data_IF_417147898676
#
_entry.id   IF_417147898676
#
_cell.length_a   1.000
_cell.length_b   1.000
_cell.length_c   1.000
_cell.angle_alpha   90.00
_cell.angle_beta   90.00
_cell.angle_gamma   90.00
#
_symmetry.space_group_name_H-M   'P 1'
#
loop_
_entity.id
_entity.type
_entity.pdbx_description
1 polymer ?
#
# COMPACT_ATOMS: atom_id res chain seq x y z
N UNK A 1 13.39 10.81 -10.60
CA UNK A 1 12.49 9.59 -10.61
C UNK A 1 13.04 8.64 -10.48
N UNK A 2 14.63 8.79 -11.70
CA UNK A 2 14.76 7.45 -11.56
C UNK A 2 15.29 6.34 -10.82
N UNK A 3 16.11 6.84 -9.14
CA UNK A 3 16.49 6.47 -8.12
C UNK A 3 15.41 5.21 -7.91
N UNK A 4 14.02 6.24 -7.45
CA UNK A 4 12.83 5.32 -7.07
C UNK A 4 12.95 3.89 -7.42
N UNK A 5 12.44 4.07 -8.74
CA UNK A 5 11.94 3.26 -9.51
C UNK A 5 12.87 1.95 -9.74
N UNK A 6 14.35 2.47 -9.60
CA UNK A 6 15.22 1.01 -9.37
C UNK A 6 14.81 0.30 -8.64
N UNK A 7 14.76 1.56 -7.40
CA UNK A 7 14.55 0.43 -5.74
C UNK A 7 13.45 -0.59 -5.98
N UNK A 8 12.16 -0.12 -6.75
CA UNK A 8 11.10 -0.70 -6.88
C UNK A 8 11.38 -2.24 -7.74
N UNK A 9 12.57 -2.14 -8.79
CA UNK A 9 12.59 -3.62 -8.96
C UNK A 9 14.04 -3.98 -8.41
N UNK A 10 14.55 -3.50 -7.42
CA UNK A 10 15.87 -4.80 -6.79
C UNK A 10 14.89 -6.06 -5.82
N UNK A 11 15.95 -6.86 -5.48
CA UNK A 11 15.55 -7.84 -4.78
C UNK A 11 14.57 -7.22 -3.25
N UNK A 12 13.84 -7.89 -2.72
CA UNK A 12 13.06 -7.27 -1.35
C UNK A 12 14.52 -7.12 -0.15
N UNK A 13 15.55 -7.76 0.53
CA UNK A 13 16.35 -7.27 1.23
C UNK A 13 17.12 -5.58 1.04
N UNK A 14 17.23 -5.36 -0.31
CA UNK A 14 17.29 -4.02 -0.84
C UNK A 14 16.33 -3.08 -0.78
N UNK A 15 15.09 -3.35 -1.37
CA UNK A 15 13.64 -2.54 -0.95
C UNK A 15 13.79 -2.59 0.53
N UNK A 16 13.38 -3.58 1.51
CA UNK A 16 13.57 -3.23 2.53
C UNK A 16 14.39 -2.40 3.46
N UNK A 17 16.06 -2.49 3.16
CA UNK A 17 16.71 -1.65 4.00
C UNK A 17 16.73 0.21 3.55
N UNK A 18 16.17 0.43 2.24
CA UNK A 18 15.81 1.84 1.86
C UNK A 18 14.55 1.91 2.16
N UNK A 19 13.50 1.23 2.65
CA UNK A 19 12.19 1.52 2.86
C UNK A 19 12.04 2.33 3.92
N UNK A 20 12.90 2.68 4.92
CA UNK A 20 12.87 3.79 6.27
C UNK A 20 13.17 5.28 5.33
N UNK A 21 14.03 5.28 4.63
CA UNK A 21 14.78 6.53 3.74
C UNK A 21 13.81 6.88 2.71
N UNK A 22 13.18 6.31 1.78
CA UNK A 22 12.15 6.78 1.02
C UNK A 22 10.94 6.82 2.29
N UNK A 23 10.16 6.74 3.11
CA UNK A 23 9.37 7.46 3.91
C UNK A 23 9.77 8.24 4.52
N UNK A 24 11.09 8.71 4.85
CA UNK A 24 11.47 10.40 5.53
C UNK A 24 11.36 11.28 4.43
N UNK A 25 12.27 10.58 2.94
CA UNK A 25 11.95 11.28 1.85
C UNK A 25 10.69 11.72 1.76
N UNK A 26 9.44 11.32 1.73
CA UNK A 26 7.84 11.16 1.44
C UNK A 26 7.58 12.05 2.32
N UNK A 27 7.77 12.09 3.46
CA UNK A 27 7.71 13.13 4.38
C UNK A 27 8.15 14.25 4.01
N UNK A 28 9.25 14.22 4.09
CA UNK A 28 9.74 15.82 3.53
C UNK A 28 9.48 16.32 2.11
N UNK A 29 8.60 15.70 1.74
CA UNK A 29 8.07 16.43 0.41
C UNK A 29 8.60 15.85 -1.17
N UNK A 30 9.73 15.25 -0.89
CA UNK A 30 10.27 14.70 -2.17
C UNK A 30 10.06 13.41 -2.63
N UNK A 31 9.31 12.68 -2.22
CA UNK A 31 8.96 11.67 -3.12
C UNK A 31 7.28 11.74 -2.88
N UNK A 32 6.47 11.17 -3.84
CA UNK A 32 4.91 10.95 -3.95
C UNK A 32 4.60 10.13 -2.59
N UNK A 33 3.64 10.60 -2.03
CA UNK A 33 3.33 9.68 -0.67
C UNK A 33 2.88 8.55 -1.63
N UNK A 34 1.91 8.66 -2.71
CA UNK A 34 1.49 7.41 -3.11
C UNK A 34 2.28 6.17 -3.46
N UNK A 35 3.29 6.53 -4.00
CA UNK A 35 4.59 5.71 -4.44
C UNK A 35 5.12 5.01 -2.94
N UNK A 36 4.85 5.82 -2.21
CA UNK A 36 5.55 4.86 -1.21
C UNK A 36 4.81 3.81 -0.80
N UNK A 37 3.58 4.37 0.02
CA UNK A 37 2.39 3.59 0.06
C UNK A 37 2.27 2.24 -0.77
N UNK A 38 2.91 2.30 -1.96
CA UNK A 38 2.04 1.39 -3.18
C UNK A 38 3.15 0.46 -2.57
N UNK A 39 4.42 0.82 -2.63
CA UNK A 39 6.00 -0.09 -2.20
C UNK A 39 5.94 -0.85 -0.78
N UNK A 40 5.61 -0.31 0.06
CA UNK A 40 5.21 -0.67 1.38
C UNK A 40 4.13 -2.11 1.20
N UNK A 41 3.06 -1.61 0.56
CA UNK A 41 1.71 -2.66 0.99
C UNK A 41 2.62 -3.66 -0.41
N UNK A 42 3.37 -3.28 -1.73
CA UNK A 42 3.78 -4.42 -2.63
C UNK A 42 4.46 -5.27 -1.70
N UNK A 43 5.43 -5.11 -1.39
CA UNK A 43 6.55 -5.39 -0.31
C UNK A 43 5.81 -6.52 0.74
N UNK A 44 4.64 -6.54 1.40
CA UNK A 44 3.79 -7.00 2.26
C UNK A 44 3.62 -8.53 1.90
N UNK A 45 2.86 -7.67 0.32
CA UNK A 45 2.48 -8.63 -0.64
C UNK A 45 2.85 -10.04 -0.82
N UNK A 46 4.35 -9.60 -1.11
CA UNK A 46 5.63 -10.51 -1.71
C UNK A 46 5.83 -11.28 -1.07
N UNK A 47 6.00 -11.13 0.42
CA UNK A 47 6.44 -11.70 1.54
C UNK A 47 5.34 -12.11 2.92
N UNK A 48 3.75 -12.23 1.72
CA UNK A 48 2.29 -13.00 2.17
C UNK A 48 2.00 -12.54 3.65
N UNK A 49 2.39 -11.83 3.66
CA UNK A 49 2.10 -10.24 5.21
C UNK A 49 0.71 -9.80 4.75
N UNK A 50 -0.03 -9.51 5.78
CA UNK A 50 -0.93 -8.64 5.50
C UNK A 50 -0.62 -7.07 4.91
N UNK A 51 -0.94 -6.19 4.31
CA UNK A 51 -0.66 -4.89 3.64
C UNK A 51 -0.94 -3.67 4.93
N UNK A 52 -0.17 -2.49 5.08
CA UNK A 52 -0.94 -1.92 6.11
C UNK A 52 -1.49 -0.51 5.27
N UNK A 53 -2.20 -0.21 4.15
CA UNK A 53 -2.52 0.85 3.63
C UNK A 53 -3.70 0.51 2.39
N UNK A 54 -4.16 -1.01 2.31
CA UNK A 54 -4.72 -1.35 1.41
C UNK A 54 -4.57 -1.18 -0.18
N UNK A 55 -3.61 -0.61 -0.59
CA UNK A 55 -2.96 -0.58 -2.16
C UNK A 55 -3.15 -1.44 -2.69
N UNK A 56 -2.96 -2.70 -2.56
CA UNK A 56 -2.92 -4.11 -3.58
C UNK A 56 -3.93 -4.42 -3.37
N UNK A 57 -4.43 -5.36 -4.42
CA UNK A 57 -5.71 -5.75 -4.81
C UNK A 57 -5.14 -7.36 -5.52
N UNK A 58 -6.15 -8.04 -4.94
CA UNK A 58 -5.73 -9.33 -5.30
C UNK A 58 -7.10 -9.97 -6.20
N UNK A 59 -6.92 -10.58 -7.30
CA UNK A 59 -8.46 -11.14 -8.17
C UNK A 59 -8.66 -12.42 -7.62
N UNK A 60 -9.76 -13.22 -7.11
CA UNK A 60 -10.44 -13.67 -6.28
C UNK A 60 -10.23 -14.85 -7.03
N UNK A 61 -10.22 -15.77 -7.37
CA UNK A 61 -10.31 -16.92 -8.37
C UNK A 61 -11.00 -17.50 -8.78
N UNK A 62 -12.12 -18.16 -7.71
CA UNK A 62 -13.29 -18.34 -7.25
C UNK A 62 -14.50 -17.45 -7.81
N UNK A 63 -14.57 -16.01 -7.22
CA UNK A 63 -15.46 -15.22 -7.10
C UNK A 63 -15.33 -13.95 -9.05
N UNK A 64 -14.13 -14.21 -9.35
CA UNK A 64 -13.83 -13.58 -10.28
C UNK A 64 -13.89 -11.96 -9.96
N UNK A 65 -14.11 -11.51 -8.54
CA UNK A 65 -14.10 -10.66 -8.04
C UNK A 65 -12.80 -9.89 -7.49
N UNK A 66 -12.37 -8.30 -7.90
CA UNK A 66 -11.28 -7.69 -7.68
C UNK A 66 -11.53 -7.62 -5.76
N UNK A 67 -10.67 -8.08 -4.81
CA UNK A 67 -11.04 -7.81 -3.34
C UNK A 67 -9.64 -7.35 -3.26
N UNK A 68 -9.35 -6.74 -1.94
CA UNK A 68 -8.21 -5.76 -1.40
C UNK A 68 -7.33 -7.18 -0.98
N UNK A 69 -6.18 -7.20 -1.09
CA UNK A 69 -5.39 -7.96 -0.10
C UNK A 69 -5.73 -7.84 1.44
N UNK A 70 -5.23 -8.37 2.38
CA UNK A 70 -5.34 -8.55 3.97
C UNK A 70 -4.91 -7.31 4.29
N UNK A 71 -5.60 -6.78 5.73
CA UNK A 71 -4.94 -5.58 6.05
C UNK A 71 -4.75 -5.98 7.45
N UNK A 72 -3.99 -5.44 7.27
CA UNK A 72 -3.29 -5.91 8.94
C UNK A 72 -3.72 -5.42 10.11
N UNK A 73 -4.71 -3.69 9.88
CA UNK A 73 -4.99 -3.30 11.02
C UNK A 73 -6.00 -2.42 9.95
N UNK A 74 -7.27 -2.81 9.84
CA UNK A 74 -8.46 -2.10 8.93
C UNK A 74 -8.91 -0.50 9.87
N UNK A 75 -9.08 -0.99 11.10
CA UNK A 75 -9.57 0.00 11.96
C UNK A 75 -8.42 1.64 11.68
N UNK A 76 -7.86 1.23 11.65
CA UNK A 76 -6.71 2.71 11.75
C UNK A 76 -5.60 2.68 10.44
N UNK A 77 -6.60 1.81 9.09
CA UNK A 77 -5.86 2.40 7.88
C UNK A 77 -5.73 3.56 7.38
N UNK A 78 -6.91 4.59 7.90
CA UNK A 78 -7.61 5.60 7.37
C UNK A 78 -6.50 6.74 8.23
N UNK A 79 -6.21 5.98 9.42
CA UNK A 79 -4.78 7.42 10.30
C UNK A 79 -3.70 7.01 9.18
N UNK A 80 -3.62 5.75 9.25
CA UNK A 80 -2.25 5.97 7.84
C UNK A 80 -1.91 6.57 7.16
N UNK A 81 -3.01 6.52 6.48
CA UNK A 81 -3.25 6.91 5.40
C UNK A 81 -3.31 8.63 5.53
N UNK A 82 -3.83 9.25 6.03
CA UNK A 82 -3.97 10.66 6.72
C UNK A 82 -2.28 11.32 7.15
N UNK A 83 -1.54 10.43 7.60
CA UNK A 83 0.11 10.39 7.60
C UNK A 83 0.71 10.82 6.81
N UNK A 84 0.37 10.56 5.48
CA UNK A 84 1.17 10.75 4.42
C UNK A 84 0.02 11.52 3.19
N UNK A 85 -1.07 12.32 4.25
CA UNK A 85 -2.27 13.02 3.46
C UNK A 85 -3.05 12.41 2.04
N UNK A 86 -2.97 10.75 2.21
CA UNK A 86 -4.02 10.36 1.60
C UNK A 86 -5.26 10.21 2.21
N UNK A 87 -6.07 10.60 1.04
CA UNK A 87 -7.53 10.24 1.77
C UNK A 87 -8.08 8.86 1.87
N UNK A 88 -9.33 8.40 2.48
CA UNK A 88 -9.90 7.36 2.89
C UNK A 88 -9.28 5.73 1.95
N UNK A 89 -9.08 4.78 2.77
CA UNK A 89 -9.12 3.74 1.62
C UNK A 89 -10.38 3.40 1.04
N UNK A 90 -11.69 3.80 1.78
CA UNK A 90 -12.74 3.29 1.24
C UNK A 90 -12.94 4.45 -0.32
N UNK A 91 -12.55 5.33 -0.57
CA UNK A 91 -12.95 6.13 -1.64
C UNK A 91 -11.77 5.56 -2.68
N UNK A 92 -10.23 5.64 -2.18
CA UNK A 92 -9.96 4.98 -2.76
C UNK A 92 -10.03 4.17 -3.78
N UNK A 93 -10.83 2.96 -3.05
CA UNK A 93 -10.88 1.68 -3.86
C UNK A 93 -12.19 1.45 -4.43
N UNK A 94 -13.25 2.47 -3.92
CA UNK A 94 -14.76 2.80 -5.26
C UNK A 94 -13.88 3.44 -6.32
N UNK A 95 -12.62 4.14 -6.19
CA UNK A 95 -12.06 4.58 -8.07
C UNK A 95 -11.50 3.53 -8.66
N UNK A 96 -11.18 2.63 -7.89
CA UNK A 96 -10.97 1.56 -8.84
C UNK A 96 -11.94 0.51 -8.80
N UNK A 97 -13.30 0.31 -8.21
CA UNK A 97 -14.39 -0.41 -8.70
C UNK A 97 -14.03 -1.60 -8.14
N UNK A 98 -13.52 -1.59 -6.75
CA UNK A 98 -13.35 -2.53 -5.98
C UNK A 98 -14.41 -2.59 -4.27
N UNK A 99 -15.33 -3.55 -3.56
CA UNK A 99 -15.83 -3.94 -3.75
C UNK A 99 -15.61 -4.33 -2.41
N UNK A 100 -15.04 -3.14 -1.44
CA UNK A 100 -13.94 -3.26 -0.27
C UNK A 100 -15.30 -2.87 1.34
N UNK A 101 -15.31 -3.78 1.84
CA UNK A 101 -16.21 -3.94 3.33
C UNK A 101 -15.16 -4.22 4.00
N UNK A 102 -15.15 -2.82 5.06
CA UNK A 102 -14.00 -2.71 6.27
C UNK A 102 -14.74 -4.52 6.85
N UNK A 103 -13.75 -4.70 7.34
CA UNK A 103 -14.40 -6.62 8.04
C UNK A 103 -14.28 -5.61 9.79
N UNK A 104 -14.66 -4.85 10.41
CA UNK A 104 -14.99 -4.07 11.37
C UNK A 104 -15.93 -4.56 11.99
N UNK A 105 -15.64 -5.78 12.72
CA UNK A 105 -16.80 -6.04 13.81
C UNK A 105 -16.49 -5.51 15.54
#
# INVERSE_FOLDING_TARGET
MAAFLTIQQAPLPIQEKYLPMIRQATLQGDLSPMGYVYMQDNLLVLINKPQMFGTQIRLNTTTKKKEVAPIDDEAHVDERRAEFGLGPLADYLKRLDVNYKPSVK
#
